data_IF_538671843213
#
_entry.id   IF_538671843213
#
_cell.length_a   1.000
_cell.length_b   1.000
_cell.length_c   1.000
_cell.angle_alpha   90.00
_cell.angle_beta   90.00
_cell.angle_gamma   90.00
#
_symmetry.space_group_name_H-M   'P 1'
#
loop_
_entity.id
_entity.type
_entity.pdbx_description
1 polymer ?
#
# COMPACT_ATOMS: atom_id res chain seq x y z
N UNK A 1 -32.26 -22.00 18.33
CA UNK A 1 -32.49 -22.84 17.21
C UNK A 1 -31.49 -22.69 16.60
N UNK A 2 -30.04 -22.94 16.66
CA UNK A 2 -29.38 -22.50 14.80
C UNK A 2 -29.58 -23.35 13.96
N UNK A 3 -30.19 -23.51 13.30
CA UNK A 3 -30.33 -24.63 12.12
C UNK A 3 -28.43 -25.15 12.08
N UNK A 4 -28.03 -26.61 11.39
CA UNK A 4 -27.09 -27.12 11.34
C UNK A 4 -26.56 -26.29 9.95
N UNK A 5 -27.23 -25.96 9.23
CA UNK A 5 -27.05 -25.69 8.18
C UNK A 5 -25.94 -24.14 7.96
N UNK A 6 -26.57 -23.33 9.15
CA UNK A 6 -26.07 -22.24 9.25
C UNK A 6 -24.59 -21.88 10.10
N UNK A 7 -24.58 -23.32 10.88
CA UNK A 7 -23.50 -23.70 11.66
C UNK A 7 -22.05 -24.17 11.04
N UNK A 8 -22.87 -24.88 9.93
CA UNK A 8 -21.65 -25.37 8.85
C UNK A 8 -21.06 -24.21 7.82
N UNK A 9 -22.29 -23.03 7.36
CA UNK A 9 -21.49 -22.47 6.29
C UNK A 9 -20.63 -21.05 7.40
N UNK A 10 -20.71 -20.64 8.58
CA UNK A 10 -19.65 -20.06 9.26
C UNK A 10 -18.68 -20.64 9.53
N UNK A 11 -18.57 -22.51 9.58
CA UNK A 11 -17.32 -22.73 9.51
C UNK A 11 -16.44 -22.68 8.61
N UNK A 12 -16.97 -23.29 7.15
CA UNK A 12 -16.64 -22.58 5.44
C UNK A 12 -15.72 -21.43 5.54
N UNK A 13 -16.64 -20.28 6.30
CA UNK A 13 -16.75 -18.84 6.09
C UNK A 13 -15.37 -18.51 6.90
N UNK A 14 -14.94 -19.42 8.46
CA UNK A 14 -13.88 -19.25 8.93
C UNK A 14 -12.56 -19.92 8.23
N UNK A 15 -13.16 -21.33 7.64
CA UNK A 15 -11.89 -21.80 6.98
C UNK A 15 -11.42 -20.77 5.80
N UNK A 16 -12.28 -20.47 5.35
CA UNK A 16 -11.62 -19.98 3.86
C UNK A 16 -11.35 -18.46 4.93
N UNK A 17 -11.45 -17.83 5.22
CA UNK A 17 -10.08 -16.74 6.26
C UNK A 17 -8.80 -16.93 6.66
N UNK A 18 -8.64 -18.22 6.92
CA UNK A 18 -7.48 -18.47 7.27
C UNK A 18 -7.49 -19.02 5.92
N UNK A 19 -7.30 -20.13 5.24
CA UNK A 19 -6.98 -20.00 3.69
C UNK A 19 -5.90 -18.71 3.35
N UNK A 20 -7.11 -18.11 3.29
CA UNK A 20 -7.03 -16.71 2.53
C UNK A 20 -6.06 -16.09 2.94
N UNK A 21 -5.41 -16.01 4.66
CA UNK A 21 -4.63 -15.21 5.44
C UNK A 21 -2.97 -15.92 4.70
N UNK A 22 -3.08 -17.16 5.15
CA UNK A 22 -2.43 -18.19 4.91
C UNK A 22 -1.41 -17.72 2.91
N UNK A 23 -2.69 -17.56 2.03
CA UNK A 23 -2.29 -17.42 0.72
C UNK A 23 -1.83 -15.85 0.60
N UNK A 24 -2.27 -15.05 1.12
CA UNK A 24 -1.78 -14.05 1.11
C UNK A 24 -0.18 -13.32 1.58
N UNK A 25 0.48 -14.50 2.58
CA UNK A 25 1.45 -14.29 2.73
C UNK A 25 2.32 -15.41 1.99
N UNK A 26 2.00 -16.76 1.57
CA UNK A 26 2.83 -17.45 1.05
C UNK A 26 2.61 -17.64 -0.36
N UNK A 27 1.35 -17.39 -0.99
CA UNK A 27 1.28 -17.48 -2.41
C UNK A 27 2.55 -16.50 -2.89
N UNK A 28 2.39 -15.55 -3.11
CA UNK A 28 3.37 -14.31 -4.42
C UNK A 28 4.81 -14.68 -3.95
N UNK A 29 5.18 -15.51 -3.20
CA UNK A 29 6.84 -15.44 -3.67
C UNK A 29 6.79 -16.96 -4.52
N UNK A 30 6.56 -18.05 -4.12
CA UNK A 30 6.75 -19.24 -5.37
C UNK A 30 5.93 -18.90 -6.63
N UNK A 31 4.80 -18.20 -6.82
CA UNK A 31 4.17 -17.67 -8.16
C UNK A 31 5.22 -16.90 -8.80
N UNK A 32 6.20 -15.84 -8.71
CA UNK A 32 6.73 -15.21 -9.21
C UNK A 32 8.12 -15.58 -9.55
N UNK A 33 8.95 -15.85 -8.81
CA UNK A 33 10.00 -16.49 -8.46
C UNK A 33 10.80 -15.69 -7.72
N UNK A 34 12.01 -15.79 -7.54
CA UNK A 34 13.21 -14.70 -6.38
C UNK A 34 12.74 -13.19 -7.43
N UNK A 35 12.57 -11.93 -6.75
CA UNK A 35 12.51 -11.18 -7.03
C UNK A 35 13.70 -10.58 -6.92
N UNK A 36 14.54 -10.20 -7.73
CA UNK A 36 16.23 -9.85 -7.69
C UNK A 36 16.17 -8.53 -7.25
N UNK A 37 15.61 -7.75 -6.07
CA UNK A 37 15.84 -6.65 -5.75
C UNK A 37 17.13 -6.32 -5.31
N UNK A 38 17.78 -6.86 -4.97
CA UNK A 38 19.08 -6.36 -4.89
C UNK A 38 19.81 -6.20 -6.30
N UNK A 39 19.36 -6.07 -7.34
CA UNK A 39 20.10 -5.25 -8.60
C UNK A 39 19.56 -4.02 -9.26
N UNK A 40 18.21 -3.51 -7.83
CA UNK A 40 17.68 -2.40 -8.25
C UNK A 40 18.02 -1.30 -8.27
N UNK A 41 19.27 -1.09 -7.43
CA UNK A 41 20.32 0.21 -7.67
C UNK A 41 21.26 -0.01 -9.01
N UNK A 42 21.69 -1.00 -8.98
CA UNK A 42 22.42 -0.90 -10.27
C UNK A 42 21.71 -0.84 -11.56
N UNK A 43 20.39 -1.10 -11.51
CA UNK A 43 19.44 -1.07 -12.95
C UNK A 43 19.02 0.78 -12.62
N UNK A 44 19.09 1.38 -11.38
CA UNK A 44 18.24 2.28 -11.11
C UNK A 44 19.40 3.81 -11.77
N UNK A 45 20.78 3.17 -11.60
CA UNK A 45 21.80 3.96 -11.95
C UNK A 45 21.91 4.01 -13.22
N UNK A 46 21.55 3.17 -14.37
CA UNK A 46 21.35 2.77 -15.74
C UNK A 46 20.18 3.77 -16.19
N UNK A 47 19.24 3.57 -15.68
CA UNK A 47 17.94 4.61 -15.98
C UNK A 47 18.60 6.16 -15.64
N UNK A 48 19.23 6.13 -14.75
CA UNK A 48 19.37 7.68 -14.47
C UNK A 48 20.29 8.35 -15.38
N UNK A 49 21.62 7.25 -15.85
CA UNK A 49 22.35 7.81 -16.91
C UNK A 49 21.95 7.58 -18.03
N UNK A 50 20.49 7.36 -18.68
CA UNK A 50 19.98 7.15 -19.76
C UNK A 50 19.21 8.68 -19.99
N UNK A 51 18.60 9.44 -18.92
CA UNK A 51 18.15 10.98 -18.90
C UNK A 51 16.74 10.72 -19.47
N UNK A 52 16.16 9.70 -20.12
CA UNK A 52 15.00 9.43 -20.63
C UNK A 52 13.88 9.08 -19.46
N UNK A 53 12.86 9.06 -20.28
CA UNK A 53 11.66 8.97 -19.70
C UNK A 53 11.31 7.25 -19.22
N UNK A 54 12.40 6.33 -20.15
CA UNK A 54 11.80 5.06 -20.70
C UNK A 54 12.90 4.00 -19.54
N UNK A 55 12.12 3.11 -18.57
CA UNK A 55 13.30 2.05 -18.09
C UNK A 55 13.70 1.44 -18.96
N UNK A 56 14.98 1.37 -18.23
CA UNK A 56 15.65 0.04 -19.02
C UNK A 56 15.46 -1.10 -19.02
N UNK A 57 15.81 -2.73 -19.41
CA UNK A 57 14.79 -3.45 -19.50
C UNK A 57 15.53 -3.96 -18.10
N UNK A 58 16.03 -3.87 -17.48
CA UNK A 58 16.46 -4.37 -16.21
C UNK A 58 15.47 -3.99 -15.32
N UNK A 59 15.08 -2.58 -15.05
CA UNK A 59 14.69 -1.76 -14.22
C UNK A 59 12.82 -2.09 -14.84
N UNK A 60 12.68 -2.61 -15.90
CA UNK A 60 11.31 -2.75 -16.53
C UNK A 60 11.15 -3.92 -16.15
N UNK A 61 12.14 -5.16 -15.59
CA UNK A 61 11.62 -6.34 -15.43
C UNK A 61 11.49 -6.36 -13.37
N UNK A 62 11.87 -5.49 -13.07
CA UNK A 62 11.90 -5.06 -11.56
C UNK A 62 10.59 -4.89 -11.35
N UNK A 63 10.00 -3.67 -12.05
CA UNK A 63 8.79 -2.77 -12.29
C UNK A 63 7.54 -3.83 -12.22
N UNK A 64 7.68 -4.83 -13.16
CA UNK A 64 6.60 -5.69 -13.92
C UNK A 64 6.68 -6.75 -12.50
N UNK A 65 7.77 -7.49 -12.03
CA UNK A 65 8.13 -8.26 -11.03
C UNK A 65 7.15 -7.35 -9.54
N UNK A 66 7.41 -5.97 -9.26
CA UNK A 66 6.77 -5.52 -8.33
C UNK A 66 5.29 -5.29 -8.32
N UNK A 67 4.65 -4.91 -10.10
CA UNK A 67 3.24 -5.17 -10.33
C UNK A 67 2.26 -6.23 -10.00
N UNK A 68 3.50 -7.61 -10.41
CA UNK A 68 2.67 -9.07 -10.19
C UNK A 68 2.36 -9.17 -8.73
N UNK A 69 3.71 -8.76 -7.95
CA UNK A 69 3.65 -9.21 -6.46
C UNK A 69 2.49 -8.93 -5.78
N UNK A 70 2.45 -7.17 -5.90
CA UNK A 70 0.94 -6.69 -5.36
C UNK A 70 -0.07 -6.81 -5.81
N UNK A 71 -0.41 -7.30 -7.35
CA UNK A 71 -1.20 -7.38 -7.81
C UNK A 71 -2.17 -8.64 -7.29
N UNK A 72 -1.55 -9.87 -7.15
CA UNK A 72 -1.48 -10.92 -6.15
C UNK A 72 -2.24 -11.27 -5.58
N UNK A 73 -1.21 -10.15 -4.53
CA UNK A 73 -1.73 -9.78 -2.66
C UNK A 73 -3.08 -8.56 -3.21
N UNK A 74 -3.19 -7.71 -3.94
CA UNK A 74 -4.84 -7.22 -4.32
C UNK A 74 -6.01 -8.68 -4.27
N UNK A 75 -5.37 -9.31 -5.31
CA UNK A 75 -6.43 -10.14 -5.32
C UNK A 75 -6.91 -11.29 -4.22
N UNK A 76 -6.17 -11.50 -3.02
CA UNK A 76 -5.83 -12.79 -2.31
C UNK A 76 -7.04 -11.60 -1.20
N UNK A 77 -6.48 -10.48 -1.29
CA UNK A 77 -6.86 -9.31 -0.01
C UNK A 77 -8.46 -9.09 -0.13
N UNK A 78 -8.91 -8.78 -1.26
CA UNK A 78 -10.31 -8.40 -1.37
C UNK A 78 -11.02 -9.83 -0.92
N UNK A 79 -11.37 -10.70 -1.24
CA UNK A 79 -12.19 -12.00 -0.80
C UNK A 79 -11.90 -12.15 0.48
N UNK A 80 -10.73 -12.22 0.83
CA UNK A 80 -10.46 -12.11 2.52
C UNK A 80 -11.25 -10.71 3.35
N UNK A 81 -10.83 -9.50 2.51
CA UNK A 81 -11.75 -8.59 3.36
C UNK A 81 -13.69 -8.92 3.55
N UNK A 82 -14.18 -9.54 2.14
CA UNK A 82 -15.04 -9.82 2.08
C UNK A 82 -16.09 -10.53 2.97
N UNK A 83 -14.89 -11.72 3.62
CA UNK A 83 -15.67 -12.71 4.21
C UNK A 83 -15.06 -12.25 5.64
N UNK A 84 -14.38 -11.70 5.72
CA UNK A 84 -14.17 -10.79 7.24
C UNK A 84 -15.38 -9.62 8.09
N UNK A 85 -15.46 -9.05 6.79
CA UNK A 85 -16.96 -8.42 7.00
C UNK A 85 -18.34 -9.38 7.32
N UNK A 86 -18.10 -10.12 6.66
CA UNK A 86 -19.56 -11.09 6.35
C UNK A 86 -19.44 -11.53 7.31
N UNK A 87 -18.50 -11.97 8.56
CA UNK A 87 -18.31 -12.76 9.85
C UNK A 87 -18.41 -12.04 10.19
N UNK A 88 -18.13 -10.85 10.50
CA UNK A 88 -18.57 -9.55 11.62
C UNK A 88 -20.16 -9.55 11.58
N UNK A 89 -20.33 -9.17 10.67
CA UNK A 89 -22.31 -9.31 10.50
C UNK A 89 -23.01 -10.78 10.58
N UNK A 90 -22.01 -11.61 10.95
CA UNK A 90 -23.42 -12.74 11.20
C UNK A 90 -22.73 -13.15 12.46
N UNK A 91 -21.68 -12.84 12.96
CA UNK A 91 -21.57 -13.45 14.27
C UNK A 91 -21.32 -12.36 15.26
N UNK A 92 -22.26 -11.73 15.77
CA UNK A 92 -22.74 -10.54 16.92
C UNK A 92 -21.66 -10.89 17.97
N UNK A 93 -21.69 -11.59 18.38
CA UNK A 93 -20.62 -12.47 19.55
C UNK A 93 -19.37 -11.28 19.62
N UNK A 94 -18.70 -11.66 17.94
CA UNK A 94 -17.65 -11.31 17.97
C UNK A 94 -16.95 -10.48 16.87
N UNK A 95 -18.49 -9.50 16.78
CA UNK A 95 -18.24 -8.65 15.67
C UNK A 95 -17.05 -7.66 15.82
N UNK A 96 -16.75 -7.33 17.32
CA UNK A 96 -15.55 -6.69 17.59
C UNK A 96 -14.48 -7.13 16.86
N UNK A 97 -13.52 -8.51 17.44
CA UNK A 97 -12.55 -8.56 17.15
C UNK A 97 -12.12 -9.03 15.42
N UNK A 98 -13.57 -9.56 14.81
CA UNK A 98 -13.55 -9.61 13.17
C UNK A 98 -13.42 -8.29 12.29
N UNK A 99 -13.94 -7.52 13.27
CA UNK A 99 -13.91 -6.07 12.76
C UNK A 99 -12.85 -5.55 12.84
N UNK A 100 -12.13 -5.67 13.80
CA UNK A 100 -10.03 -5.22 13.85
C UNK A 100 -9.65 -6.00 12.07
N UNK A 101 -9.74 -7.36 12.72
CA UNK A 101 -9.44 -8.24 11.10
C UNK A 101 -9.65 -7.79 9.55
N UNK A 102 -11.08 -7.23 9.76
CA UNK A 102 -11.34 -6.36 8.57
C UNK A 102 -10.82 -5.52 8.28
N UNK A 103 -11.08 -4.55 9.46
CA UNK A 103 -9.86 -3.14 9.51
C UNK A 103 -8.80 -3.73 8.59
N UNK A 104 -8.05 -4.33 9.53
CA UNK A 104 -6.59 -4.60 9.37
C UNK A 104 -6.56 -5.39 7.47
N UNK A 105 -7.37 -6.45 7.22
CA UNK A 105 -7.38 -6.29 5.81
C UNK A 105 -7.87 -5.35 4.91
N UNK A 106 -8.38 -4.25 5.09
CA UNK A 106 -8.31 -3.59 4.65
C UNK A 106 -7.80 -2.72 4.23
N UNK A 107 -6.58 -2.19 4.73
CA UNK A 107 -5.40 -1.35 5.35
C UNK A 107 -4.14 -2.48 4.49
N UNK A 108 -4.07 -3.43 4.45
CA UNK A 108 -3.54 -4.11 3.63
C UNK A 108 -3.67 -4.32 2.42
N UNK A 109 -5.14 -4.46 1.97
CA UNK A 109 -5.46 -4.45 0.72
C UNK A 109 -5.18 -2.62 -0.04
N UNK A 110 -5.76 -1.51 0.75
CA UNK A 110 -4.75 -0.39 0.69
C UNK A 110 -3.78 -0.28 -0.19
N UNK A 111 -2.88 -0.94 0.86
CA UNK A 111 -1.29 -0.68 0.87
C UNK A 111 -0.95 -1.43 -0.46
N UNK A 112 -1.62 -2.74 -0.93
CA UNK A 112 -1.06 -3.18 -1.75
C UNK A 112 -1.59 -2.53 -3.13
N UNK A 113 -2.48 -1.87 -3.38
CA UNK A 113 -3.33 -1.64 -4.43
C UNK A 113 -2.56 -0.38 -4.57
N UNK A 114 -2.14 0.13 -3.71
CA UNK A 114 -1.03 1.60 -4.07
C UNK A 114 0.57 1.35 -4.68
N UNK A 115 0.66 -0.36 -4.15
CA UNK A 115 2.19 -0.50 -4.32
C UNK A 115 1.49 -1.14 -5.79
N UNK A 116 0.64 -1.59 -6.46
CA UNK A 116 0.15 -2.54 -7.96
C UNK A 116 0.22 -1.21 -8.69
N UNK A 117 -0.57 -0.11 -8.19
CA UNK A 117 -0.98 1.10 -9.21
C UNK A 117 1.15 2.25 -9.61
N UNK A 118 1.48 1.77 -8.55
CA UNK A 118 3.08 2.39 -8.67
C UNK A 118 4.19 1.54 -7.94
N UNK A 119 4.35 1.00 -8.97
CA UNK A 119 5.32 -0.40 -8.57
C UNK A 119 6.97 -0.05 -8.64
N UNK A 120 7.19 1.02 -9.45
CA UNK A 120 8.57 1.58 -9.80
C UNK A 120 8.31 2.91 -8.01
N UNK A 121 7.64 3.37 -7.51
CA UNK A 121 7.55 3.97 -6.65
C UNK A 121 7.97 2.51 -5.38
N UNK A 122 7.09 1.61 -5.43
CA UNK A 122 7.71 1.03 -4.46
C UNK A 122 9.49 0.15 -4.05
N UNK A 123 9.69 0.73 -5.07
CA UNK A 123 11.38 0.62 -5.06
C UNK A 123 12.36 1.67 -4.83
N UNK A 124 11.84 3.12 -5.04
CA UNK A 124 12.34 4.35 -4.23
C UNK A 124 12.87 4.15 -3.05
N UNK A 125 12.31 3.63 -1.76
CA UNK A 125 12.50 3.44 -0.67
C UNK A 125 13.78 2.60 -0.30
N UNK A 126 14.18 1.97 -1.22
CA UNK A 126 15.15 0.72 -1.35
C UNK A 126 16.09 1.80 -1.69
N UNK A 127 16.23 2.88 -2.19
CA UNK A 127 17.38 3.97 -2.49
C UNK A 127 17.55 4.19 -1.52
N UNK A 128 17.30 4.37 -0.49
CA UNK A 128 17.29 4.74 1.05
C UNK A 128 17.91 4.42 2.00
N UNK A 129 17.71 2.67 1.92
CA UNK A 129 18.13 1.68 2.99
C UNK A 129 19.35 0.83 2.40
N UNK A 130 20.43 1.26 1.23
CA UNK A 130 21.16 0.14 0.94
C UNK A 130 22.51 0.74 1.23
N UNK A 131 23.64 0.32 1.46
CA UNK A 131 24.76 0.98 1.24
C UNK A 131 24.89 0.98 -0.07
N UNK A 132 25.46 2.31 -0.15
CA UNK A 132 25.05 3.15 -1.77
C UNK A 132 26.73 2.63 -2.11
N UNK A 133 27.21 2.21 -3.49
CA UNK A 133 27.69 1.99 -3.74
C UNK A 133 28.21 3.67 -4.51
N UNK A 134 29.37 3.92 -4.61
CA UNK A 134 29.80 5.24 -5.25
C UNK A 134 28.92 5.87 -6.28
N UNK A 135 28.71 5.30 -6.96
CA UNK A 135 27.68 5.47 -8.33
C UNK A 135 26.66 6.10 -7.95
N UNK A 136 25.87 5.39 -7.19
CA UNK A 136 24.44 5.54 -6.32
C UNK A 136 24.25 6.62 -5.69
N UNK A 137 25.39 7.05 -4.77
CA UNK A 137 25.71 8.12 -3.99
C UNK A 137 25.81 9.19 -4.93
N UNK A 138 26.37 9.32 -5.78
CA UNK A 138 26.81 10.69 -7.30
C UNK A 138 24.81 10.73 -7.69
N UNK A 139 24.44 9.63 -7.68
CA UNK A 139 23.12 9.62 -8.30
C UNK A 139 22.30 10.43 -7.72
N UNK A 140 21.83 10.34 -6.06
CA UNK A 140 21.31 10.72 -5.33
C UNK A 140 22.01 11.71 -5.16
N UNK A 141 22.90 12.21 -5.12
CA UNK A 141 23.47 13.94 -4.86
C UNK A 141 22.87 14.83 -6.43
N UNK A 142 23.08 14.09 -7.40
CA UNK A 142 22.27 15.04 -8.69
C UNK A 142 21.02 14.86 -8.67
N UNK A 143 20.08 14.06 -8.22
CA UNK A 143 19.09 13.94 -8.12
C UNK A 143 18.61 15.18 -6.72
N UNK A 144 18.86 15.54 -5.96
CA UNK A 144 19.02 16.24 -5.14
C UNK A 144 19.23 17.76 -5.49
N UNK A 145 20.38 17.76 -6.19
CA UNK A 145 20.71 19.07 -6.88
C UNK A 145 19.25 19.90 -7.62
N UNK A 146 19.35 18.19 -8.68
CA UNK A 146 17.63 18.84 -9.70
C UNK A 146 16.55 19.31 -8.89
N UNK A 147 16.29 18.54 -7.72
CA UNK A 147 14.99 18.77 -7.20
C UNK A 147 15.08 20.37 -6.96
N UNK A 148 16.52 20.26 -5.97
CA UNK A 148 16.66 22.32 -5.41
C UNK A 148 16.95 22.90 -6.36
N UNK A 149 17.68 22.90 -7.58
CA UNK A 149 18.11 24.13 -8.15
C UNK A 149 18.13 23.74 -9.66
N UNK A 150 17.83 22.69 -10.13
CA UNK A 150 17.76 22.15 -11.65
C UNK A 150 16.80 22.35 -12.36
N UNK A 151 16.93 22.13 -13.33
CA UNK A 151 15.66 21.69 -14.77
C UNK A 151 15.63 20.13 -14.42
N UNK A 152 14.05 20.13 -14.10
CA UNK A 152 13.43 18.31 -14.06
C UNK A 152 13.80 17.84 -15.24
N UNK A 153 14.77 16.70 -15.25
CA UNK A 153 14.67 15.82 -16.20
C UNK A 153 13.61 14.99 -16.57
N UNK A 154 13.74 14.30 -17.41
CA UNK A 154 12.70 13.59 -17.66
C UNK A 154 12.77 12.33 -17.01
N UNK A 155 13.89 11.74 -16.52
CA UNK A 155 13.53 10.61 -15.87
C UNK A 155 12.99 11.10 -14.03
N UNK A 156 13.75 12.57 -14.02
CA UNK A 156 13.13 12.86 -12.73
C UNK A 156 11.35 12.84 -12.17
N UNK A 157 11.27 13.32 -13.99
CA UNK A 157 9.54 14.04 -14.14
C UNK A 157 8.61 12.44 -13.84
N UNK A 158 9.06 11.38 -14.66
CA UNK A 158 8.12 9.71 -14.39
C UNK A 158 8.84 9.52 -13.02
N UNK A 159 9.93 10.06 -11.98
CA UNK A 159 9.93 9.36 -10.67
C UNK A 159 9.05 10.60 -9.67
N UNK A 160 8.63 11.54 -10.15
CA UNK A 160 7.80 12.60 -9.12
C UNK A 160 6.18 11.78 -9.64
N UNK A 161 6.47 11.58 -10.81
CA UNK A 161 4.83 11.49 -11.32
C UNK A 161 4.64 10.17 -10.38
N UNK A 162 5.53 8.74 -10.43
CA UNK A 162 5.14 7.87 -9.54
C UNK A 162 5.04 7.96 -8.48
N UNK A 163 5.42 8.74 -7.68
CA UNK A 163 5.32 9.18 -6.37
C UNK A 163 4.24 10.18 -5.93
N UNK A 164 3.57 11.12 -7.08
CA UNK A 164 2.34 11.44 -6.43
C UNK A 164 1.56 10.74 -6.89
N UNK A 165 1.55 10.29 -7.97
CA UNK A 165 0.52 8.78 -8.13
C UNK A 165 0.18 8.19 -6.98
N UNK A 166 1.17 7.12 -6.41
CA UNK A 166 1.63 6.64 -4.97
C UNK A 166 0.12 7.22 -4.02
N UNK A 167 0.70 8.67 -3.84
CA UNK A 167 -0.11 9.40 -2.59
C UNK A 167 -1.54 9.41 -3.10
N UNK A 168 -1.98 10.36 -4.23
CA UNK A 168 -3.24 10.52 -4.85
C UNK A 168 -4.11 8.88 -4.74
N UNK A 169 -3.43 7.52 -4.94
CA UNK A 169 -4.12 6.68 -4.64
C UNK A 169 -4.35 6.29 -3.21
N UNK A 170 -3.58 6.35 -2.21
CA UNK A 170 -3.60 6.14 -0.93
C UNK A 170 -4.54 6.61 -0.60
N UNK A 171 -4.72 8.66 -0.97
CA UNK A 171 -5.27 9.43 -0.33
C UNK A 171 -7.24 9.14 -0.47
N UNK A 172 -7.42 8.73 -1.85
CA UNK A 172 -8.41 8.17 -2.34
C UNK A 172 -8.92 7.15 -1.82
N UNK A 173 -8.37 6.29 -1.91
CA UNK A 173 -8.50 4.75 -0.88
C UNK A 173 -8.81 5.09 0.63
N UNK A 174 -8.02 5.84 1.47
CA UNK A 174 -7.82 6.15 2.79
C UNK A 174 -9.36 6.95 2.95
N UNK A 175 -9.11 8.09 2.04
CA UNK A 175 -10.78 8.82 2.35
C UNK A 175 -11.97 8.01 2.24
N UNK A 176 -12.16 6.90 1.42
CA UNK A 176 -13.01 6.12 1.22
C UNK A 176 -13.19 5.42 2.41
N UNK A 177 -12.57 4.94 3.18
CA UNK A 177 -12.57 4.26 4.56
C UNK A 177 -13.10 4.95 5.27
N UNK A 178 -12.27 6.32 5.48
CA UNK A 178 -12.74 7.11 6.52
C UNK A 178 -13.91 7.48 6.84
N UNK A 179 -14.57 7.72 5.54
CA UNK A 179 -16.23 7.76 4.99
C UNK A 179 -16.70 6.69 5.39
N UNK A 180 -16.65 5.58 4.89
CA UNK A 180 -17.32 4.43 6.03
C UNK A 180 -17.05 4.21 7.35
N UNK A 181 -15.92 4.22 8.35
CA UNK A 181 -15.87 4.49 9.14
C UNK A 181 -16.44 5.98 10.23
N UNK A 182 -16.69 6.70 9.43
CA UNK A 182 -17.84 7.95 9.76
C UNK A 182 -19.20 7.34 9.73
N UNK A 183 -19.39 6.56 8.59
CA UNK A 183 -21.11 6.61 8.55
C UNK A 183 -21.07 5.69 9.56
N UNK A 184 -20.49 4.16 9.98
CA UNK A 184 -20.60 3.16 10.47
C UNK A 184 -20.41 4.31 12.26
N UNK A 185 -19.83 4.86 12.58
CA UNK A 185 -20.26 5.60 13.53
C UNK A 185 -21.40 5.96 14.12
N UNK A 186 -21.53 7.07 13.12
CA UNK A 186 -23.31 7.64 13.05
C UNK A 186 -24.07 6.46 13.28
N UNK A 187 -24.04 5.54 12.60
CA UNK A 187 -25.13 4.63 13.08
C UNK A 187 -25.33 4.12 14.35
N UNK A 188 -23.93 4.14 14.62
CA UNK A 188 -24.03 3.52 15.82
C UNK A 188 -24.21 4.42 17.05
N UNK A 189 -23.86 5.42 17.14
CA UNK A 189 -24.01 6.64 17.90
C UNK A 189 -24.98 6.13 18.70
N UNK A 190 -26.35 6.57 18.39
CA UNK A 190 -27.40 6.38 18.80
C UNK A 190 -27.99 5.48 20.23
N UNK A 191 -27.37 4.01 19.47
CA UNK A 191 -27.39 2.55 19.94
C UNK A 191 -26.20 1.87 20.84
N UNK A 192 -24.96 2.34 20.59
CA UNK A 192 -23.95 1.64 21.16
C UNK A 192 -22.74 2.04 20.95
N UNK A 193 -22.65 3.42 22.37
CA UNK A 193 -21.60 4.35 22.30
C UNK A 193 -20.23 3.39 21.63
N UNK A 194 -19.91 2.92 22.68
CA UNK A 194 -18.02 2.12 22.14
C UNK A 194 -18.35 1.59 21.03
N UNK A 195 -19.42 1.00 20.26
CA UNK A 195 -18.65 1.04 18.96
C UNK A 195 -18.72 1.87 17.96
N UNK A 196 -19.11 2.99 18.51
CA UNK A 196 -19.32 4.39 17.73
C UNK A 196 -17.65 5.19 17.92
N UNK A 197 -17.12 4.99 19.01
CA UNK A 197 -16.20 5.47 19.35
C UNK A 197 -14.83 4.57 19.02
N UNK A 198 -15.17 3.10 18.79
CA UNK A 198 -14.15 2.40 18.11
C UNK A 198 -13.87 2.67 16.79
N UNK A 199 -15.26 2.95 15.90
CA UNK A 199 -15.24 3.12 14.72
C UNK A 199 -14.74 4.39 14.53
N UNK A 200 -14.88 6.09 15.03
CA UNK A 200 -14.49 7.58 15.42
C UNK A 200 -12.99 7.59 15.45
N UNK A 201 -12.57 6.53 16.41
CA UNK A 201 -10.74 6.67 16.53
C UNK A 201 -10.44 6.58 15.35
N UNK A 202 -10.39 5.22 14.25
CA UNK A 202 -9.58 4.86 13.32
C UNK A 202 -9.81 5.75 12.11
N UNK A 203 -11.45 6.11 12.17
CA UNK A 203 -11.79 7.23 11.14
C UNK A 203 -10.94 8.89 10.96
N UNK A 204 -10.49 9.07 12.23
CA UNK A 204 -9.65 10.04 12.49
C UNK A 204 -7.98 9.98 11.96
N UNK A 205 -7.37 8.74 12.42
CA UNK A 205 -6.07 8.28 11.80
C UNK A 205 -6.54 8.53 10.42
N UNK A 206 -7.45 8.15 9.93
CA UNK A 206 -7.89 8.00 8.37
C UNK A 206 -7.46 9.46 8.13
N UNK A 207 -8.03 10.46 8.47
CA UNK A 207 -8.33 11.65 8.07
C UNK A 207 -7.19 12.46 8.10
N UNK A 208 -6.41 11.86 9.16
CA UNK A 208 -4.79 12.65 9.29
C UNK A 208 -3.99 11.69 8.22
N UNK A 209 -4.06 10.53 7.79
CA UNK A 209 -3.44 10.27 6.72
C UNK A 209 -3.64 10.68 5.50
N UNK A 210 -4.91 10.77 5.27
CA UNK A 210 -5.69 11.50 3.82
C UNK A 210 -4.94 13.01 4.27
N UNK A 211 -5.29 13.62 5.18
CA UNK A 211 -4.72 15.10 4.83
C UNK A 211 -2.96 15.10 4.82
N UNK A 212 -2.38 14.57 5.35
CA UNK A 212 -0.62 13.79 5.07
C UNK A 212 -1.06 14.00 3.61
N UNK A 213 -1.32 12.27 3.09
CA UNK A 213 -1.20 12.79 1.40
C UNK A 213 -1.78 13.82 0.56
N UNK A 214 -2.58 14.17 0.61
CA UNK A 214 -3.19 15.74 -0.06
C UNK A 214 -2.52 16.34 0.03
N UNK A 215 -1.34 16.96 1.22
CA UNK A 215 -0.10 17.66 1.18
C UNK A 215 0.65 17.40 0.79
N UNK A 216 1.37 16.21 0.23
CA UNK A 216 2.69 15.34 -0.24
C UNK A 216 2.30 15.62 -1.46
N UNK A 217 0.74 15.67 -2.10
CA UNK A 217 0.15 15.76 -3.40
C UNK A 217 0.39 16.97 -4.10
N UNK A 218 -0.14 17.50 -3.14
CA UNK A 218 0.14 19.35 -2.94
C UNK A 218 1.67 19.92 -3.53
N UNK A 219 2.43 19.43 -2.61
CA UNK A 219 4.07 20.00 -2.17
C UNK A 219 4.80 18.68 -2.38
N UNK A 220 5.11 17.90 -3.59
CA UNK A 220 5.79 16.85 -3.81
C UNK A 220 7.36 16.68 -3.19
N UNK A 221 7.65 17.96 -3.59
CA UNK A 221 9.22 18.15 -3.94
C UNK A 221 9.92 17.61 -1.78
N UNK A 222 9.57 18.80 -1.06
CA UNK A 222 10.22 18.54 0.01
C UNK A 222 9.81 16.51 0.81
N UNK A 223 9.04 16.68 0.83
CA UNK A 223 8.95 15.20 1.46
C UNK A 223 9.16 14.30 0.72
N UNK A 224 9.43 14.28 -0.75
CA UNK A 224 10.58 13.49 -1.93
C UNK A 224 11.93 13.61 -1.81
N UNK A 225 12.51 14.77 -1.06
CA UNK A 225 13.53 14.88 -0.34
C UNK A 225 14.13 14.30 1.11
N UNK A 226 12.98 14.06 1.72
CA UNK A 226 13.29 13.67 2.83
C UNK A 226 13.25 11.99 2.67
N UNK A 227 12.49 11.57 1.86
CA UNK A 227 12.77 9.92 1.78
C UNK A 227 14.05 10.02 1.24
N UNK A 228 14.57 10.68 0.80
CA UNK A 228 16.44 10.21 0.14
C UNK A 228 17.16 10.78 0.93
N UNK A 229 16.93 10.88 2.07
CA UNK A 229 17.92 11.63 3.27
C UNK A 229 17.67 10.59 4.31
N UNK A 230 16.73 9.98 4.28
CA UNK A 230 16.68 8.63 6.03
C UNK A 230 17.35 7.47 5.42
N UNK A 231 18.35 7.30 6.07
CA UNK A 231 19.29 5.85 5.98
C UNK A 231 18.12 5.16 7.06
N UNK A 232 17.63 4.00 6.79
CA UNK A 232 17.02 3.33 8.10
C UNK A 232 17.75 2.41 8.07
#
# INVERSE_FOLDING_TARGET
>A
MITTTARRRNAGLLTMAVLLTAAFFLAPPPLLGPGRLDDFPRAFVAYWASGGPNFPPDLQHLVDHQFRYYLARVVIALPLLTVLVTLAVRLRRFRLPIGALALAAAVLLIANVQGAVSPFGTLLPILASGPADADLAAVQAQLRDQLENGPVSPALEVMLDEYVRWHVVKAVLVGLLAAVLIGLSGVAWRRHRLLSLLTAVPAAAALVVLAANVNTVANPIPPFLLLLQVSW
#
